data_IF_870684949301
#
_entry.id   IF_870684949301
#
_cell.length_a   1.000
_cell.length_b   1.000
_cell.length_c   1.000
_cell.angle_alpha   90.00
_cell.angle_beta   90.00
_cell.angle_gamma   90.00
#
_symmetry.space_group_name_H-M   'P 1'
#
loop_
_entity.id
_entity.type
_entity.pdbx_description
1 polymer ?
#
# COMPACT_ATOMS: atom_id res chain seq x y z
N UNK A 1 11.34 2.47 13.96
CA UNK A 1 10.72 2.38 13.28
C UNK A 1 10.36 0.97 12.52
N UNK A 2 11.27 0.36 11.54
CA UNK A 2 11.14 -0.54 10.94
C UNK A 2 10.83 -2.02 11.55
N UNK A 3 11.30 -2.11 12.65
CA UNK A 3 10.66 -3.45 13.43
C UNK A 3 9.43 -3.04 13.46
N UNK A 4 8.80 -2.07 13.76
CA UNK A 4 7.44 -1.63 14.29
C UNK A 4 6.42 -2.33 13.23
N UNK A 5 7.04 -1.44 11.81
CA UNK A 5 6.54 -1.99 10.33
C UNK A 5 6.21 -3.49 10.16
N UNK A 6 7.60 -4.36 10.22
CA UNK A 6 7.34 -5.48 10.75
C UNK A 6 6.98 -6.27 11.18
N UNK A 7 6.73 -5.89 12.65
CA UNK A 7 5.60 -6.41 13.59
C UNK A 7 4.19 -6.58 13.04
N UNK A 8 3.83 -5.06 12.93
CA UNK A 8 2.63 -5.24 12.46
C UNK A 8 2.11 -6.09 11.04
N UNK A 9 2.94 -5.94 10.17
CA UNK A 9 3.04 -6.79 8.81
C UNK A 9 2.84 -8.65 9.20
N UNK A 10 4.09 -8.77 10.08
CA UNK A 10 3.82 -10.34 10.32
C UNK A 10 2.35 -10.54 11.19
N UNK A 11 2.00 -9.35 12.27
CA UNK A 11 0.99 -10.06 13.14
C UNK A 11 0.06 -9.81 12.18
N UNK A 12 -0.22 -9.66 10.86
CA UNK A 12 -1.74 -9.44 10.26
C UNK A 12 -1.32 -10.29 9.04
N UNK A 13 -0.29 -11.23 8.77
CA UNK A 13 -0.48 -11.67 7.29
C UNK A 13 0.52 -12.71 7.43
N UNK A 14 1.29 -13.15 8.32
CA UNK A 14 2.14 -14.17 8.54
C UNK A 14 1.42 -15.39 8.41
N UNK A 15 -0.11 -15.96 8.95
CA UNK A 15 -0.86 -17.15 8.97
C UNK A 15 -1.12 -17.33 7.34
N UNK A 16 -1.54 -15.89 6.52
CA UNK A 16 -1.80 -15.95 5.57
C UNK A 16 -0.53 -16.54 4.41
N UNK A 17 0.31 -16.19 4.50
CA UNK A 17 1.80 -16.31 4.07
C UNK A 17 2.02 -17.78 3.79
N UNK A 18 2.20 -18.05 5.49
CA UNK A 18 2.75 -19.53 5.58
C UNK A 18 1.43 -20.68 5.03
N UNK A 19 -0.23 -20.41 4.95
CA UNK A 19 -0.88 -21.11 4.49
C UNK A 19 -0.46 -20.97 2.98
N UNK A 20 0.15 -20.23 2.38
CA UNK A 20 -0.14 -20.54 0.67
C UNK A 20 1.97 -20.93 0.69
N UNK A 21 2.81 -21.51 1.56
CA UNK A 21 3.91 -21.74 1.68
C UNK A 21 5.09 -21.14 1.27
N UNK A 22 5.09 -19.74 1.03
CA UNK A 22 5.65 -18.54 0.69
C UNK A 22 6.09 -17.75 2.17
N UNK A 23 6.25 -18.05 3.32
CA UNK A 23 6.43 -17.16 4.43
C UNK A 23 8.03 -17.48 4.79
N UNK A 24 9.09 -16.27 4.56
CA UNK A 24 10.03 -16.40 5.01
C UNK A 24 10.41 -14.78 5.42
N UNK A 25 10.72 -15.38 7.04
CA UNK A 25 11.49 -13.64 7.52
C UNK A 25 12.70 -13.24 7.11
N UNK A 26 13.11 -13.45 6.62
CA UNK A 26 14.85 -12.70 6.27
C UNK A 26 14.09 -11.85 4.88
N UNK A 27 13.32 -12.93 3.67
CA UNK A 27 12.89 -11.92 2.24
C UNK A 27 12.25 -11.19 2.78
N UNK A 28 11.50 -11.29 3.40
CA UNK A 28 10.06 -10.17 4.00
C UNK A 28 10.57 -9.28 4.32
N UNK A 29 11.89 -9.20 5.49
CA UNK A 29 12.52 -8.14 6.36
C UNK A 29 13.50 -6.97 5.15
N UNK A 30 13.64 -7.89 3.81
CA UNK A 30 15.08 -7.68 2.97
C UNK A 30 13.46 -6.34 2.21
N UNK A 31 12.70 -6.84 1.51
CA UNK A 31 12.37 -6.56 0.52
C UNK A 31 11.61 -5.19 1.44
N UNK A 32 11.26 -5.24 2.63
CA UNK A 32 10.74 -4.18 3.46
C UNK A 32 11.86 -2.85 3.41
N UNK A 33 12.47 -3.10 3.40
CA UNK A 33 14.02 -2.42 3.55
C UNK A 33 14.59 -1.88 2.17
N UNK A 34 14.10 -2.43 0.75
CA UNK A 34 14.55 -1.95 -0.24
C UNK A 34 14.45 -0.77 -0.44
N UNK A 35 15.55 -0.32 -1.05
CA UNK A 35 16.07 0.98 -1.41
C UNK A 35 14.62 2.19 -1.80
N UNK A 36 14.11 1.59 -2.45
CA UNK A 36 13.05 2.17 -3.55
C UNK A 36 11.97 2.23 -2.59
N UNK A 37 11.58 1.93 -1.74
CA UNK A 37 10.54 1.48 -0.92
C UNK A 37 9.84 2.75 -0.12
N UNK A 38 9.06 3.67 -0.36
CA UNK A 38 8.26 4.84 0.13
C UNK A 38 7.73 4.24 1.45
N UNK A 39 7.30 4.88 2.28
CA UNK A 39 6.28 4.96 3.27
C UNK A 39 5.41 6.31 3.72
N UNK A 40 4.20 5.78 3.70
CA UNK A 40 3.28 6.61 4.36
C UNK A 40 2.94 5.81 5.91
N UNK A 41 2.72 6.99 6.93
CA UNK A 41 2.93 6.07 8.69
C UNK A 41 1.61 6.85 8.81
N UNK A 42 0.85 6.51 9.89
CA UNK A 42 -0.31 6.56 10.63
C UNK A 42 0.15 6.80 11.81
N UNK A 43 0.40 7.77 12.74
CA UNK A 43 1.16 8.01 14.02
C UNK A 43 0.35 8.82 14.80
N UNK A 44 0.02 8.34 16.17
CA UNK A 44 -0.40 9.43 17.19
C UNK A 44 -0.65 10.88 16.86
N UNK A 45 -1.21 11.69 16.87
CA UNK A 45 -1.02 12.98 16.53
C UNK A 45 -0.14 13.38 17.51
N UNK A 46 0.85 14.30 17.37
CA UNK A 46 1.51 14.58 18.48
C UNK A 46 0.70 16.14 19.32
N UNK A 47 1.02 16.47 20.20
CA UNK A 47 -0.16 17.65 20.90
C UNK A 47 0.74 18.42 20.61
N UNK A 48 1.98 18.62 19.63
CA UNK A 48 2.95 19.82 19.07
C UNK A 48 1.53 19.79 18.35
N UNK A 49 1.22 21.61 18.29
CA UNK A 49 0.42 22.02 16.81
C UNK A 49 1.35 21.82 15.71
N UNK A 50 0.28 22.11 14.44
CA UNK A 50 0.83 21.84 13.39
C UNK A 50 1.84 23.18 13.00
N UNK A 51 3.24 22.56 12.75
CA UNK A 51 4.02 24.31 12.26
C UNK A 51 3.84 24.36 11.28
N UNK A 52 2.95 25.56 10.98
CA UNK A 52 2.26 26.05 9.73
C UNK A 52 3.65 27.64 9.82
N UNK A 53 4.71 27.08 8.81
CA UNK A 53 5.13 28.95 8.00
C UNK A 53 5.63 29.51 9.24
N UNK A 54 6.57 28.92 9.73
CA UNK A 54 7.78 30.27 10.63
C UNK A 54 9.59 29.41 10.43
N UNK A 55 9.67 30.25 9.29
CA UNK A 55 11.27 30.52 9.09
C UNK A 55 11.53 31.03 10.24
N UNK A 56 13.13 30.96 10.72
CA UNK A 56 13.48 31.92 11.52
C UNK A 56 13.09 32.40 12.44
N UNK A 57 13.53 31.68 14.16
CA UNK A 57 14.28 32.43 15.13
C UNK A 57 14.87 31.17 15.99
N UNK A 58 16.18 30.88 15.83
CA UNK A 58 16.40 29.91 16.68
C UNK A 58 16.63 30.62 18.18
N UNK A 59 15.98 29.96 19.44
CA UNK A 59 16.78 29.74 20.43
C UNK A 59 16.27 29.00 21.76
N UNK A 60 17.38 28.26 21.91
CA UNK A 60 17.06 27.50 22.82
C UNK A 60 15.40 26.88 24.03
N UNK A 61 15.03 25.69 23.70
CA UNK A 61 14.43 25.18 24.95
C UNK A 61 14.26 24.07 25.37
N UNK A 62 14.79 24.04 27.14
CA UNK A 62 15.31 23.22 27.95
C UNK A 62 14.81 21.80 27.76
N UNK A 63 15.74 20.92 28.08
CA UNK A 63 15.48 19.54 28.38
C UNK A 63 15.08 19.47 29.66
N UNK A 64 13.51 18.65 29.39
CA UNK A 64 12.82 18.43 30.15
C UNK A 64 12.94 16.96 30.22
N UNK A 65 13.03 15.95 31.79
CA UNK A 65 14.15 14.64 31.74
C UNK A 65 12.11 13.92 31.56
N UNK A 66 12.48 12.89 30.88
CA UNK A 66 12.45 11.41 31.11
C UNK A 66 10.67 10.98 31.37
N UNK A 67 9.89 10.72 30.24
CA UNK A 67 9.05 9.59 30.17
C UNK A 67 9.54 8.40 29.36
N UNK A 68 9.18 7.52 30.20
CA UNK A 68 9.97 6.07 29.55
C UNK A 68 9.74 6.52 28.38
N UNK A 69 10.86 5.83 27.51
CA UNK A 69 11.20 5.89 25.99
C UNK A 69 10.29 4.53 25.16
N UNK A 70 8.63 4.72 25.66
CA UNK A 70 7.77 4.34 24.60
C UNK A 70 7.69 4.54 23.68
N UNK A 71 8.26 3.20 22.50
CA UNK A 71 8.09 3.71 21.33
C UNK A 71 7.11 4.58 20.53
N UNK A 72 6.84 5.51 20.11
CA UNK A 72 5.41 5.72 19.22
C UNK A 72 4.75 4.73 19.22
N UNK A 73 3.34 4.65 19.02
CA UNK A 73 2.21 3.28 18.70
C UNK A 73 2.35 3.78 17.16
N UNK A 74 2.13 2.92 16.37
CA UNK A 74 2.34 2.85 14.70
C UNK A 74 0.72 2.02 14.66
N UNK A 75 -0.39 3.16 13.85
CA UNK A 75 -1.62 2.48 13.53
C UNK A 75 -1.96 1.91 12.62
N UNK A 76 -1.02 2.51 11.53
CA UNK A 76 -1.09 2.14 10.34
C UNK A 76 0.27 2.35 9.02
N UNK A 77 0.46 1.73 8.06
CA UNK A 77 1.17 1.95 7.20
C UNK A 77 1.02 1.92 5.93
N UNK A 78 1.35 2.46 4.78
CA UNK A 78 1.25 1.83 3.50
C UNK A 78 2.82 1.44 3.09
N UNK A 79 3.18 0.93 2.46
CA UNK A 79 4.87 0.86 1.31
C UNK A 79 4.38 0.70 0.32
N UNK A 80 5.46 1.06 -0.97
CA UNK A 80 4.76 1.85 -2.24
C UNK A 80 6.24 2.27 -2.71
N UNK A 81 6.03 1.49 -4.44
CA UNK A 81 7.52 2.14 -4.65
C UNK A 81 6.34 2.31 -6.09
N UNK A 82 7.23 3.39 -7.11
CA UNK A 82 7.43 3.87 -8.29
C UNK A 82 7.84 3.03 -9.37
N UNK A 83 7.02 2.53 -10.18
CA UNK A 83 8.14 1.70 -11.11
C UNK A 83 7.10 1.47 -12.56
N UNK A 84 7.46 0.70 -13.60
CA UNK A 84 6.71 0.51 -14.78
C UNK A 84 5.88 -0.89 -14.21
N UNK A 85 4.86 -1.24 -15.27
CA UNK A 85 4.38 -2.67 -15.03
C UNK A 85 3.64 -2.97 -16.53
N UNK A 86 4.04 -4.02 -16.86
CA UNK A 86 3.75 -4.85 -18.16
C UNK A 86 2.32 -3.69 -18.43
N UNK A 87 1.61 -3.28 -19.70
CA UNK A 87 0.33 -3.75 -20.25
C UNK A 87 -0.02 -4.12 -21.13
N UNK A 88 -1.48 -3.87 -21.62
CA UNK A 88 -2.14 -4.14 -22.76
C UNK A 88 -2.95 -3.42 -23.70
N UNK A 89 -3.04 -3.58 -25.04
CA UNK A 89 -3.84 -3.06 -25.94
C UNK A 89 -5.39 -3.17 -25.06
N UNK A 90 -5.74 -1.86 -25.21
CA UNK A 90 -7.10 -1.62 -24.34
C UNK A 90 -7.24 -1.54 -22.61
N UNK A 91 -5.47 -1.64 -22.09
CA UNK A 91 -5.64 -1.32 -20.82
C UNK A 91 -6.23 0.12 -20.34
N UNK A 92 -7.05 0.65 -19.59
CA UNK A 92 -7.84 1.64 -19.34
C UNK A 92 -7.42 2.70 -18.89
N UNK A 93 -5.46 2.34 -17.91
CA UNK A 93 -4.45 2.35 -17.36
C UNK A 93 -3.51 3.31 -18.95
N UNK A 94 -3.54 2.53 -19.66
CA UNK A 94 -2.77 2.84 -20.63
C UNK A 94 -3.18 3.53 -22.10
N UNK A 95 -1.77 4.28 -22.86
CA UNK A 95 -2.40 4.43 -24.58
C UNK A 95 -2.29 3.51 -24.84
N UNK A 96 -2.78 3.10 -26.44
CA UNK A 96 -2.39 2.07 -27.55
C UNK A 96 -1.15 2.34 -28.29
N UNK A 97 -0.89 1.14 -27.75
CA UNK A 97 0.52 0.37 -28.59
C UNK A 97 1.56 0.68 -27.21
N UNK A 98 1.23 0.75 -26.18
CA UNK A 98 2.26 0.86 -24.92
C UNK A 98 2.34 -0.49 -24.75
N UNK A 99 3.72 -0.37 -24.10
CA UNK A 99 4.41 -2.13 -23.83
C UNK A 99 4.35 -2.03 -22.17
N UNK A 100 4.46 -1.11 -21.35
CA UNK A 100 4.65 -0.71 -20.07
C UNK A 100 3.88 0.45 -19.84
N UNK A 101 3.19 0.75 -18.18
CA UNK A 101 2.86 1.59 -17.52
C UNK A 101 3.03 2.22 -16.85
N UNK A 102 3.43 3.66 -16.20
CA UNK A 102 3.95 3.79 -15.20
C UNK A 102 2.93 3.86 -13.53
N UNK A 103 3.01 3.12 -12.48
CA UNK A 103 2.18 2.57 -11.99
C UNK A 103 2.98 2.86 -9.99
N UNK A 104 2.47 3.36 -9.27
CA UNK A 104 2.65 2.97 -8.02
C UNK A 104 1.83 1.78 -7.05
N UNK A 105 3.18 0.91 -7.23
CA UNK A 105 2.73 -0.44 -7.06
C UNK A 105 3.03 -0.30 -5.40
N UNK A 106 1.89 -0.60 -4.47
CA UNK A 106 1.51 -0.71 -3.23
C UNK A 106 1.79 -2.37 -2.77
N UNK A 107 2.43 -2.86 -2.02
CA UNK A 107 3.08 -3.68 -1.41
C UNK A 107 2.37 -4.02 -0.24
N UNK A 108 2.19 -2.87 0.58
CA UNK A 108 1.91 -3.25 1.62
C UNK A 108 0.53 -2.32 1.69
N UNK A 109 -0.47 -2.33 2.58
CA UNK A 109 -1.60 -1.42 3.05
C UNK A 109 -1.82 -2.42 4.55
N UNK A 110 -0.97 -2.10 6.06
CA UNK A 110 -1.82 -2.47 6.61
C UNK A 110 -1.77 -1.61 8.11
N UNK A 111 -2.86 -2.28 9.01
CA UNK A 111 -3.49 -1.43 9.92
C UNK A 111 -3.73 -2.17 11.09
N UNK A 112 -3.09 -1.65 12.17
CA UNK A 112 -3.35 -2.08 13.58
C UNK A 112 -4.93 -3.06 13.50
N UNK A 113 -4.72 -4.06 14.49
CA UNK A 113 -6.31 -4.47 14.57
C UNK A 113 -6.96 -3.43 15.77
N UNK A 114 -6.38 -2.99 16.55
CA UNK A 114 -7.77 -1.85 17.78
C UNK A 114 -7.23 -1.16 16.85
N UNK A 115 -6.85 -0.52 15.72
CA UNK A 115 -7.15 0.74 14.78
C UNK A 115 -7.67 0.22 13.93
N UNK A 116 -8.67 -0.58 13.54
CA UNK A 116 -9.44 -1.08 12.06
C UNK A 116 -10.80 -0.87 12.49
N UNK A 117 -11.40 -0.30 11.16
CA UNK A 117 -12.59 1.05 11.36
C UNK A 117 -12.86 1.87 11.60
N UNK A 118 -11.87 3.04 11.51
CA UNK A 118 -11.27 3.79 12.16
C UNK A 118 -11.09 5.17 10.81
N UNK A 119 -11.30 4.58 9.60
CA UNK A 119 -10.95 4.85 8.00
C UNK A 119 -9.44 5.33 7.95
N UNK A 120 -8.22 4.75 8.51
CA UNK A 120 -6.93 4.73 8.65
C UNK A 120 -6.75 4.06 7.30
N UNK A 121 -7.07 2.87 7.01
CA UNK A 121 -7.01 2.50 5.80
C UNK A 121 -7.21 3.23 4.54
N UNK A 122 -8.24 3.40 4.38
CA UNK A 122 -8.93 4.88 3.80
C UNK A 122 -8.11 6.02 3.31
N UNK A 123 -7.71 6.52 4.37
CA UNK A 123 -7.30 8.19 4.58
C UNK A 123 -5.21 7.65 4.15
N UNK A 124 -4.79 6.79 4.35
CA UNK A 124 -3.66 5.97 3.72
C UNK A 124 -3.42 5.71 2.26
N UNK A 125 -4.30 4.75 1.80
CA UNK A 125 -4.94 4.39 0.39
C UNK A 125 -5.10 5.82 -0.33
N UNK A 126 -5.55 6.78 0.25
CA UNK A 126 -5.93 7.95 -0.78
C UNK A 126 -4.95 8.97 -0.57
N UNK A 127 -4.32 8.80 0.39
CA UNK A 127 -3.51 9.68 -0.08
C UNK A 127 -2.05 8.76 -0.51
N UNK A 128 -1.86 7.71 -1.34
CA UNK A 128 -0.96 7.15 -2.10
C UNK A 128 -1.62 7.77 -2.94
N UNK A 129 -2.97 7.43 -3.95
CA UNK A 129 -3.59 7.55 -4.39
C UNK A 129 -3.12 9.22 -4.90
N UNK A 130 -3.13 10.21 -4.29
CA UNK A 130 -3.32 11.69 -4.43
C UNK A 130 -1.47 11.75 -5.04
N UNK A 131 -0.43 11.11 -3.87
CA UNK A 131 0.82 10.90 -4.42
C UNK A 131 1.32 10.77 -5.89
N UNK A 132 0.65 9.17 -6.21
CA UNK A 132 0.29 8.72 -7.30
C UNK A 132 0.14 9.94 -8.58
N UNK A 133 -0.80 10.67 -8.08
CA UNK A 133 -1.53 11.38 -9.43
C UNK A 133 -0.64 12.53 -9.84
N UNK A 134 0.13 13.06 -8.71
CA UNK A 134 0.99 13.94 -8.56
C UNK A 134 2.17 14.04 -8.87
N UNK A 135 3.06 12.81 -8.85
CA UNK A 135 3.95 12.49 -9.60
C UNK A 135 3.75 11.40 -10.93
N UNK A 136 2.35 12.11 -11.72
CA UNK A 136 2.21 11.49 -12.64
C UNK A 136 2.36 9.69 -13.30
N UNK A 137 2.13 9.19 -12.03
CA UNK A 137 1.71 7.84 -12.37
C UNK A 137 0.39 7.56 -12.94
N UNK A 138 0.44 6.70 -13.93
CA UNK A 138 -0.92 6.12 -14.67
C UNK A 138 -1.73 5.57 -13.96
N UNK A 139 -1.49 4.63 -13.11
CA UNK A 139 -2.21 3.88 -12.33
C UNK A 139 -1.63 3.44 -10.79
N UNK A 140 -2.26 2.98 -9.85
CA UNK A 140 -1.90 2.48 -8.56
C UNK A 140 -2.54 1.27 -8.91
N UNK A 141 -1.41 0.66 -8.07
CA UNK A 141 -1.58 -1.53 -8.11
C UNK A 141 -1.16 -1.83 -7.05
N UNK A 142 -1.85 -3.09 -6.64
CA UNK A 142 -1.50 -3.84 -6.12
C UNK A 142 -1.92 -5.63 -5.98
N UNK A 143 -0.94 -6.44 -5.11
CA UNK A 143 -1.68 -7.59 -4.90
C UNK A 143 -2.35 -8.11 -3.27
N UNK A 144 -3.69 -8.48 -3.98
CA UNK A 144 -4.38 -9.25 -2.63
C UNK A 144 -4.60 -10.55 -2.66
N UNK A 145 -4.60 -11.30 -1.86
CA UNK A 145 -5.27 -13.26 -1.69
C UNK A 145 -6.14 -13.48 -2.09
N UNK A 146 -6.72 -14.43 -2.75
CA UNK A 146 -8.40 -14.49 -2.73
C UNK A 146 -8.93 -15.04 -1.44
N UNK A 147 -7.75 -15.72 -0.77
CA UNK A 147 -8.88 -15.77 1.23
C UNK A 147 -9.07 -14.55 1.80
N UNK A 148 -7.89 -13.38 1.41
CA UNK A 148 -8.24 -12.04 1.92
C UNK A 148 -9.65 -11.50 1.72
N UNK A 149 -10.71 -12.06 2.25
CA UNK A 149 -11.98 -11.21 1.90
C UNK A 149 -12.23 -9.99 2.31
N UNK A 150 -11.97 -9.52 3.48
CA UNK A 150 -11.86 -8.35 3.98
C UNK A 150 -11.29 -7.43 3.10
N UNK A 151 -9.58 -7.63 2.82
CA UNK A 151 -8.78 -6.78 2.10
C UNK A 151 -9.84 -6.41 0.26
N UNK A 152 -10.30 -7.60 -0.17
CA UNK A 152 -10.83 -7.67 -1.40
C UNK A 152 -12.17 -6.84 -1.50
N UNK A 153 -12.96 -6.80 -0.35
CA UNK A 153 -14.16 -5.92 -0.33
C UNK A 153 -13.75 -4.53 0.03
N UNK A 154 -12.93 -3.95 0.75
CA UNK A 154 -12.21 -2.98 1.18
C UNK A 154 -11.41 -2.38 -0.57
N UNK A 155 -10.82 -3.06 -1.07
CA UNK A 155 -10.22 -2.48 -2.12
C UNK A 155 -11.83 -2.28 -3.60
N UNK A 156 -12.40 -3.40 -3.53
CA UNK A 156 -13.66 -3.40 -4.47
C UNK A 156 -14.41 -1.53 -4.13
N UNK A 157 -14.58 -1.43 -2.91
CA UNK A 157 -15.41 -0.52 -2.35
C UNK A 157 -14.92 0.79 -2.63
N UNK A 158 -13.42 1.11 -2.55
CA UNK A 158 -12.70 2.01 -3.47
C UNK A 158 -12.62 2.33 -4.39
N UNK A 159 -13.01 1.32 -5.33
CA UNK A 159 -12.91 1.55 -6.96
C UNK A 159 -11.99 0.54 -8.17
N UNK A 160 -11.18 0.07 -6.55
CA UNK A 160 -10.09 -0.63 -7.52
C UNK A 160 -10.88 -2.25 -8.13
N UNK A 161 -10.50 -2.39 -9.58
CA UNK A 161 -11.13 -3.38 -10.73
C UNK A 161 -9.87 -4.72 -10.45
N UNK A 162 -9.73 -5.71 -11.62
CA UNK A 162 -8.77 -6.57 -11.67
C UNK A 162 -8.05 -6.13 -12.57
N UNK A 163 -6.95 -5.80 -12.58
CA UNK A 163 -5.59 -5.13 -13.41
C UNK A 163 -5.55 -5.92 -14.48
N UNK A 164 -5.62 -5.46 -15.92
CA UNK A 164 -4.68 -6.47 -17.36
C UNK A 164 -3.49 -7.35 -16.97
N UNK A 165 -2.86 -7.07 -15.86
CA UNK A 165 -2.24 -7.95 -15.47
C UNK A 165 -2.23 -9.32 -14.65
N UNK A 166 -3.11 -8.97 -14.03
CA UNK A 166 -3.52 -9.89 -13.03
C UNK A 166 -4.08 -11.45 -13.84
N UNK A 167 -3.23 -12.25 -13.17
CA UNK A 167 -3.75 -14.04 -13.90
C UNK A 167 -5.34 -14.07 -14.06
N UNK A 168 -5.55 -14.08 -14.98
CA UNK A 168 -6.85 -14.50 -15.56
C UNK A 168 -7.11 -15.98 -14.40
N UNK A 169 -8.31 -15.71 -13.84
CA UNK A 169 -9.22 -17.04 -13.44
C UNK A 169 -9.83 -17.07 -14.86
N UNK A 170 -9.52 -17.45 -16.02
CA UNK A 170 -10.37 -17.97 -17.04
C UNK A 170 -11.94 -18.35 -16.57
N UNK A 171 -12.27 -17.26 -17.11
CA UNK A 171 -14.39 -17.55 -17.11
C UNK A 171 -15.00 -18.20 -17.60
N UNK A 172 -14.73 -19.51 -17.25
CA UNK A 172 -15.74 -20.51 -17.35
C UNK A 172 -15.20 -22.01 -17.17
N UNK A 173 -14.71 -22.26 -16.24
CA UNK A 173 -14.01 -23.16 -15.41
C UNK A 173 -13.94 -23.15 -13.76
N UNK A 174 -15.13 -23.75 -13.43
CA UNK A 174 -15.28 -23.62 -12.22
C UNK A 174 -14.58 -24.60 -11.47
N UNK A 175 -13.78 -25.74 -12.25
CA UNK A 175 -12.90 -26.40 -11.72
C UNK A 175 -11.39 -26.55 -11.69
N UNK A 176 -10.78 -25.52 -12.23
CA UNK A 176 -9.54 -25.08 -11.82
C UNK A 176 -9.14 -23.99 -11.55
N UNK A 177 -9.68 -23.79 -10.21
CA UNK A 177 -9.77 -22.77 -9.42
C UNK A 177 -8.41 -22.44 -8.42
N UNK A 178 -7.75 -24.05 -8.34
CA UNK A 178 -6.57 -23.95 -7.43
C UNK A 178 -5.11 -23.36 -7.74
N UNK A 179 -4.63 -22.81 -9.26
CA UNK A 179 -3.31 -23.19 -9.16
C UNK A 179 -3.35 -21.30 -8.98
N UNK A 180 -4.07 -20.21 -8.83
CA UNK A 180 -3.45 -19.00 -8.04
C UNK A 180 -4.22 -18.94 -7.26
N UNK A 181 -3.42 -18.30 -6.14
CA UNK A 181 -4.06 -17.68 -4.49
C UNK A 181 -4.38 -16.46 -4.70
N UNK A 182 -3.99 -15.62 -5.46
CA UNK A 182 -4.15 -13.90 -5.38
C UNK A 182 -4.24 -13.71 -6.84
N UNK A 183 -5.03 -12.34 -6.83
CA UNK A 183 -4.92 -11.45 -8.19
C UNK A 183 -4.63 -10.07 -8.00
N UNK A 184 -4.05 -9.49 -9.42
CA UNK A 184 -3.84 -8.12 -9.08
C UNK A 184 -5.13 -7.04 -9.03
N UNK A 185 -5.45 -5.74 -8.53
CA UNK A 185 -6.39 -4.97 -8.60
C UNK A 185 -4.97 -3.93 -8.71
N UNK A 186 -5.81 -2.72 -9.97
CA UNK A 186 -5.65 -1.88 -10.08
C UNK A 186 -6.73 -0.49 -10.22
N UNK A 187 -6.15 0.85 -10.08
CA UNK A 187 -7.24 1.82 -10.75
C UNK A 187 -6.62 2.50 -11.20
N UNK A 188 -7.33 3.41 -12.37
CA UNK A 188 -6.76 4.71 -13.32
C UNK A 188 -6.49 5.98 -12.63
N UNK A 189 -4.97 6.69 -13.27
CA UNK A 189 -5.32 8.13 -12.44
C UNK A 189 -6.36 8.82 -13.66
N UNK A 190 -7.42 9.43 -12.52
CA UNK A 190 -8.72 9.65 -12.98
C UNK A 190 -8.37 11.17 -14.17
N UNK A 191 -7.58 11.63 -14.32
CA UNK A 191 -6.82 12.35 -15.21
C UNK A 191 -6.76 11.93 -16.68
N UNK A 192 -6.69 10.85 -16.86
CA UNK A 192 -6.45 10.27 -18.43
C UNK A 192 -7.39 10.22 -18.79
N UNK A 193 -7.09 10.85 -20.11
CA UNK A 193 -9.00 10.93 -20.43
C UNK A 193 -8.34 10.20 -22.07
N UNK A 194 -9.28 9.25 -22.58
CA UNK A 194 -8.79 8.22 -23.64
C UNK A 194 -9.49 9.38 -24.45
N UNK A 195 -8.69 9.98 -25.72
CA UNK A 195 -9.15 10.55 -26.92
C UNK A 195 -9.62 10.16 -28.10
#
# INVERSE_FOLDING_TARGET
>A
MHDQIFALFQANMEEMYEANGIWDVRSKRAELQHASSRYLLALPASDAEPASVARVCRRSARHMKGAPDTPTPLYGFIMWRFDTDDTVDGDPCADPGDDEVEVSYCYELQVDAAYRGRHIGTRLLTTLEHVSWRAHMRKVALTVFHMNQGARAFYKQRGYTADVTSPTADTNKEDEVDEVHYMILSTCNPSIKHS
#
